data_IF_798948427401
#
_entry.id   IF_798948427401
#
_cell.length_a   1.000
_cell.length_b   1.000
_cell.length_c   1.000
_cell.angle_alpha   90.00
_cell.angle_beta   90.00
_cell.angle_gamma   90.00
#
_symmetry.space_group_name_H-M   'P 1'
#
loop_
_entity.id
_entity.type
_entity.pdbx_description
1 polymer ?
#
# COMPACT_ATOMS: atom_id res chain seq x y z
N UNK A 1 27.35 -1.10 -2.35
CA UNK A 1 26.42 -1.44 -1.48
C UNK A 1 24.66 -0.52 -1.62
N UNK A 2 25.42 0.94 -2.06
CA UNK A 2 23.96 1.79 -2.75
C UNK A 2 22.95 1.40 -3.38
N UNK A 3 24.11 1.06 -4.37
CA UNK A 3 23.79 0.14 -6.02
C UNK A 3 23.52 -1.15 -5.82
N UNK A 4 23.46 -2.03 -5.08
CA UNK A 4 23.17 -3.23 -4.83
C UNK A 4 21.90 -3.54 -4.43
N UNK A 5 21.45 -2.75 -2.83
CA UNK A 5 19.95 -2.16 -2.39
C UNK A 5 18.93 -1.68 -3.29
N UNK A 6 19.27 -0.88 -4.56
CA UNK A 6 18.75 -0.48 -5.70
C UNK A 6 18.62 -0.92 -6.82
N UNK A 7 19.34 -2.03 -7.35
CA UNK A 7 19.38 -3.42 -7.48
C UNK A 7 18.09 -4.11 -7.31
N UNK A 8 17.92 -4.53 -6.03
CA UNK A 8 17.38 -5.56 -5.57
C UNK A 8 16.04 -4.99 -5.35
N UNK A 9 15.79 -3.83 -5.25
CA UNK A 9 14.22 -2.93 -5.31
C UNK A 9 13.92 -2.72 -6.81
N UNK A 10 14.75 -2.51 -7.99
CA UNK A 10 14.36 -2.39 -8.91
C UNK A 10 13.82 -3.56 -10.34
N UNK A 11 13.99 -4.63 -9.68
CA UNK A 11 13.35 -6.18 -9.77
C UNK A 11 12.50 -6.54 -8.36
N UNK A 12 12.33 -5.59 -7.53
CA UNK A 12 11.05 -6.05 -6.23
C UNK A 12 9.84 -6.55 -7.30
N UNK A 13 9.12 -7.79 -7.04
CA UNK A 13 7.58 -7.62 -7.48
C UNK A 13 6.52 -7.35 -6.22
N UNK A 14 7.47 -6.36 -5.29
CA UNK A 14 6.49 -5.86 -4.07
C UNK A 14 6.38 -4.47 -5.11
N UNK A 15 5.44 -4.02 -3.57
CA UNK A 15 4.88 -2.71 -4.03
C UNK A 15 5.74 -1.23 -3.90
N UNK A 16 7.34 -1.67 -3.84
CA UNK A 16 8.18 -0.77 -3.66
C UNK A 16 9.00 -0.84 -4.85
N UNK A 17 8.97 -2.07 -5.59
CA UNK A 17 9.39 -1.96 -7.31
C UNK A 17 8.20 -1.59 -8.12
N UNK A 18 7.25 -1.81 -7.82
CA UNK A 18 5.84 -1.10 -8.44
C UNK A 18 6.38 0.63 -8.57
N UNK A 19 6.41 0.91 -7.32
CA UNK A 19 6.41 2.41 -7.41
C UNK A 19 7.85 3.10 -7.83
N UNK A 20 9.34 2.27 -7.65
CA UNK A 20 10.42 2.75 -8.02
C UNK A 20 10.06 2.33 -9.97
N UNK A 21 9.57 1.98 -10.34
CA UNK A 21 9.83 1.69 -11.76
C UNK A 21 8.67 3.11 -12.33
N UNK A 22 7.92 3.58 -11.28
CA UNK A 22 7.41 4.89 -11.76
C UNK A 22 7.91 5.90 -11.44
N UNK A 23 9.15 5.97 -11.04
CA UNK A 23 10.03 7.15 -10.79
C UNK A 23 9.63 7.70 -9.51
N UNK A 24 9.42 6.83 -8.63
CA UNK A 24 8.84 6.97 -7.24
C UNK A 24 9.78 6.54 -6.36
N UNK A 25 10.68 7.69 -5.47
CA UNK A 25 12.42 7.66 -4.88
C UNK A 25 11.76 7.28 -3.29
N UNK A 26 12.95 6.68 -2.80
CA UNK A 26 12.56 6.08 -1.45
C UNK A 26 12.14 7.48 -0.28
N UNK A 27 12.81 8.24 -0.29
CA UNK A 27 12.82 10.02 0.32
C UNK A 27 11.24 9.43 0.07
N UNK A 28 10.37 9.40 -1.28
CA UNK A 28 8.92 9.80 -1.43
C UNK A 28 8.39 9.13 -0.35
N UNK A 29 8.35 7.90 -0.46
CA UNK A 29 8.09 7.16 1.09
C UNK A 29 8.71 7.33 2.14
N UNK A 30 9.93 7.27 2.10
CA UNK A 30 10.25 7.17 3.83
C UNK A 30 10.32 8.91 4.28
N UNK A 31 10.29 9.99 3.80
CA UNK A 31 10.77 11.36 3.83
C UNK A 31 12.36 11.31 3.83
N UNK A 32 13.18 10.25 3.69
CA UNK A 32 14.59 10.27 3.93
C UNK A 32 14.98 9.52 2.53
N UNK A 33 16.14 9.98 2.07
CA UNK A 33 16.42 8.99 0.60
C UNK A 33 17.41 7.43 1.12
N UNK A 34 17.02 7.59 2.59
CA UNK A 34 18.33 6.34 3.58
C UNK A 34 17.66 5.70 4.55
N UNK A 35 16.46 5.14 4.45
CA UNK A 35 15.40 4.89 5.70
C UNK A 35 16.54 3.81 6.18
N UNK A 36 15.89 3.55 7.27
CA UNK A 36 16.68 2.56 8.31
C UNK A 36 15.14 1.44 8.16
N UNK A 37 15.83 0.46 9.00
CA UNK A 37 15.01 -0.83 8.82
C UNK A 37 13.71 -0.77 9.43
N UNK A 38 13.70 0.08 10.51
CA UNK A 38 12.32 0.35 11.58
C UNK A 38 11.92 1.66 11.19
N UNK A 39 11.89 2.15 9.89
CA UNK A 39 11.49 3.35 9.73
C UNK A 39 10.44 2.98 8.34
N UNK A 40 9.13 2.78 8.90
CA UNK A 40 7.75 2.95 8.11
C UNK A 40 7.31 4.13 7.58
N UNK A 41 6.85 3.95 6.32
CA UNK A 41 6.31 5.10 5.70
C UNK A 41 4.70 5.22 6.28
N UNK A 42 4.71 6.47 6.58
CA UNK A 42 3.57 7.07 7.51
C UNK A 42 2.87 7.55 6.20
N UNK A 43 1.16 7.45 6.42
CA UNK A 43 -0.23 7.57 5.87
C UNK A 43 -0.06 8.76 5.14
N UNK A 44 0.75 9.82 5.04
CA UNK A 44 0.84 11.14 4.71
C UNK A 44 1.43 11.26 3.19
N UNK A 45 2.55 10.53 3.35
CA UNK A 45 3.36 10.19 2.13
C UNK A 45 2.88 9.16 1.46
N UNK A 46 1.93 8.36 1.30
CA UNK A 46 0.78 7.86 0.63
C UNK A 46 -0.15 8.63 -0.23
N UNK A 47 -0.89 9.53 0.69
CA UNK A 47 -2.03 10.39 0.58
C UNK A 47 -1.34 11.38 -0.39
N UNK A 48 -0.10 11.66 -0.26
CA UNK A 48 0.37 12.93 -1.24
C UNK A 48 0.22 12.79 -2.59
N UNK A 49 -0.06 11.40 -2.61
CA UNK A 49 -0.40 10.79 -4.14
C UNK A 49 -1.67 10.50 -4.76
N UNK A 50 -1.99 9.51 -3.47
CA UNK A 50 -3.35 8.73 -3.70
C UNK A 50 -4.74 9.58 -3.23
N UNK A 51 -4.39 10.74 -3.19
CA UNK A 51 -5.36 11.84 -2.69
C UNK A 51 -5.78 11.47 -0.91
N UNK A 52 -7.28 11.66 -0.78
CA UNK A 52 -7.29 11.70 0.58
C UNK A 52 -8.06 10.55 0.75
N UNK A 53 -8.51 10.00 2.08
CA UNK A 53 -9.45 8.15 2.14
C UNK A 53 -10.14 8.17 2.32
N UNK A 54 -11.12 9.87 2.13
CA UNK A 54 -12.45 9.74 1.76
C UNK A 54 -12.40 9.63 -0.13
N UNK A 55 -11.83 9.80 -0.80
CA UNK A 55 -11.89 9.95 -2.03
C UNK A 55 -11.28 8.29 -2.49
N UNK A 56 -10.48 7.93 -1.88
CA UNK A 56 -10.00 6.71 -2.28
C UNK A 56 -11.45 5.52 -1.61
N UNK A 57 -12.15 5.95 -0.72
CA UNK A 57 -13.56 5.00 -0.50
C UNK A 57 -14.03 5.52 -1.36
N UNK A 58 -14.53 6.56 -1.90
CA UNK A 58 -15.19 6.59 -3.18
C UNK A 58 -15.17 6.27 -4.07
N UNK A 59 -13.52 6.12 -4.59
CA UNK A 59 -13.19 5.20 -5.93
C UNK A 59 -14.01 3.69 -6.36
N UNK A 60 -14.28 3.28 -5.17
CA UNK A 60 -14.56 1.85 -5.07
C UNK A 60 -16.07 1.50 -5.38
N UNK A 61 -16.57 0.23 -6.15
CA UNK A 61 -17.55 -0.30 -6.92
C UNK A 61 -18.28 -0.06 -6.19
N UNK A 62 -19.68 0.91 -5.98
CA UNK A 62 -21.09 1.09 -4.90
C UNK A 62 -21.83 -0.90 -4.74
N UNK A 63 -21.96 -1.13 -5.93
CA UNK A 63 -22.69 -2.43 -5.89
C UNK A 63 -21.18 -3.56 -5.34
N UNK A 64 -20.39 -3.94 -5.45
CA UNK A 64 -19.42 -4.60 -5.06
C UNK A 64 -19.03 -4.22 -3.21
N UNK A 65 -18.88 -2.93 -3.17
CA UNK A 65 -18.97 -2.40 -1.75
C UNK A 65 -20.03 -2.88 -1.00
N UNK A 66 -21.06 -2.72 -1.36
CA UNK A 66 -22.51 -3.32 -0.92
C UNK A 66 -22.59 -4.84 -1.12
N UNK A 67 -21.99 -5.76 -1.45
CA UNK A 67 -21.84 -7.07 -1.53
C UNK A 67 -20.43 -7.51 -0.36
N UNK A 68 -19.61 -6.97 -0.67
CA UNK A 68 -18.46 -7.98 0.33
C UNK A 68 -17.88 -6.75 1.00
N UNK A 69 -18.23 -5.37 0.80
CA UNK A 69 -17.54 -3.96 2.01
C UNK A 69 -16.51 -3.65 0.83
N UNK A 70 -15.97 -2.02 1.71
CA UNK A 70 -15.12 -1.36 1.24
C UNK A 70 -14.03 -1.19 1.94
N UNK A 71 -12.65 -2.19 1.81
CA UNK A 71 -11.40 -2.16 2.31
C UNK A 71 -11.12 -0.35 2.96
N UNK A 72 -11.20 0.44 2.22
CA UNK A 72 -10.65 1.84 2.81
C UNK A 72 -12.19 2.70 3.64
N UNK A 73 -12.97 2.07 3.69
CA UNK A 73 -14.08 2.42 4.48
C UNK A 73 -14.97 1.26 5.43
N UNK A 74 -13.96 0.53 6.03
CA UNK A 74 -14.29 -0.36 7.15
C UNK A 74 -15.01 0.01 8.38
N UNK A 75 -15.31 -1.49 9.43
CA UNK A 75 -15.63 -1.15 10.56
C UNK A 75 -15.12 -1.27 11.65
N UNK A 76 -13.37 -0.71 11.28
CA UNK A 76 -12.22 -1.02 12.03
C UNK A 76 -11.99 0.54 12.32
N UNK A 77 -12.48 1.61 11.18
CA UNK A 77 -11.99 2.90 11.22
C UNK A 77 -10.89 2.81 10.34
N UNK A 78 -10.11 4.12 10.84
CA UNK A 78 -8.82 4.22 9.95
C UNK A 78 -7.52 3.38 10.17
N UNK A 79 -7.42 2.59 9.41
CA UNK A 79 -6.47 1.54 9.55
C UNK A 79 -4.90 2.09 8.55
N UNK A 80 -3.70 2.25 9.21
CA UNK A 80 -2.68 2.63 8.33
C UNK A 80 -2.59 1.98 7.07
N UNK A 81 -2.06 2.31 6.08
CA UNK A 81 -1.85 1.93 4.66
C UNK A 81 -1.26 1.07 4.57
N UNK A 82 -0.01 1.04 5.66
CA UNK A 82 1.05 -0.22 5.48
C UNK A 82 0.25 -1.28 6.18
N UNK A 83 -0.64 -1.75 6.70
CA UNK A 83 -1.59 -3.19 7.28
C UNK A 83 -2.00 -3.31 6.17
N UNK A 84 -2.28 -3.20 5.04
CA UNK A 84 -2.66 -4.30 3.67
C UNK A 84 -1.55 -3.70 2.68
N UNK A 85 -1.26 -2.68 2.74
CA UNK A 85 -0.16 -2.36 1.50
C UNK A 85 0.73 -2.21 1.69
N UNK A 86 1.83 -3.39 1.51
CA UNK A 86 3.38 -3.71 2.37
C UNK A 86 4.21 -3.08 0.93
N UNK A 87 5.19 -2.42 1.40
CA UNK A 87 6.02 -1.63 0.90
C UNK A 87 7.10 -2.77 0.09
N UNK A 88 8.29 -3.96 0.91
CA UNK A 88 9.20 -4.64 0.38
C UNK A 88 8.81 -6.09 0.77
N UNK A 89 7.39 -6.10 0.43
CA UNK A 89 6.19 -7.42 0.90
C UNK A 89 5.58 -7.76 0.36
N UNK A 90 4.96 -9.23 0.11
CA UNK A 90 3.72 -9.32 -0.42
C UNK A 90 2.59 -8.54 -0.26
N UNK A 91 1.91 -7.73 -0.30
CA UNK A 91 0.55 -7.51 0.07
C UNK A 91 -0.67 -7.76 0.06
N UNK A 92 -0.96 -7.49 1.83
CA UNK A 92 -2.41 -8.74 1.99
C UNK A 92 -3.40 -7.84 2.45
N UNK A 93 -4.53 -8.81 1.75
CA UNK A 93 -5.96 -7.58 2.57
C UNK A 93 -5.97 -8.27 3.44
N UNK A 94 -5.89 -7.71 4.92
CA UNK A 94 -6.33 -7.45 6.00
C UNK A 94 -7.55 -8.38 6.69
N UNK A 95 -8.64 -7.87 6.42
CA UNK A 95 -9.94 -8.09 6.25
C UNK A 95 -10.17 -9.71 6.00
N UNK A 96 -9.43 -10.44 4.66
CA UNK A 96 -9.52 -11.46 4.40
C UNK A 96 -9.54 -12.67 5.31
N UNK A 97 -8.83 -12.06 6.89
CA UNK A 97 -8.51 -13.30 8.30
C UNK A 97 -9.74 -13.41 8.04
N UNK A 98 -11.05 -12.61 7.80
CA UNK A 98 -12.35 -13.12 8.90
C UNK A 98 -13.24 -13.16 7.57
N UNK A 99 -12.98 -12.51 6.78
CA UNK A 99 -13.73 -12.47 5.56
C UNK A 99 -13.66 -12.85 4.37
N UNK A 100 -13.44 -14.33 4.83
CA UNK A 100 -12.49 -15.58 3.84
C UNK A 100 -12.94 -15.55 2.07
N UNK A 101 -13.72 -15.12 2.02
CA UNK A 101 -14.93 -15.23 0.30
C UNK A 101 -14.87 -14.11 0.22
N UNK A 102 -14.73 -13.07 0.07
CA UNK A 102 -14.63 -11.72 -0.57
C UNK A 102 -12.87 -11.81 -1.73
N UNK A 103 -13.64 -11.37 -2.70
CA UNK A 103 -12.68 -11.43 -4.31
C UNK A 103 -11.73 -10.12 -3.73
N UNK A 104 -11.33 -9.68 -2.89
CA UNK A 104 -10.72 -8.76 -2.78
C UNK A 104 -9.57 -9.30 -3.67
N UNK A 105 -8.61 -8.10 -4.06
CA UNK A 105 -7.09 -8.03 -4.41
C UNK A 105 -6.61 -6.61 -4.72
N UNK A 106 -4.99 -6.59 -4.09
CA UNK A 106 -4.64 -5.30 -4.19
C UNK A 106 -3.62 -5.63 -4.90
N UNK A 107 -2.69 -4.35 -5.53
CA UNK A 107 -0.99 -4.76 -6.12
C UNK A 107 -0.12 -4.90 -4.81
N UNK A 108 0.94 -5.33 -5.44
CA UNK A 108 2.54 -5.81 -5.05
C UNK A 108 2.62 -6.93 -4.30
N UNK A 109 2.17 -8.30 -5.15
CA UNK A 109 1.52 -9.40 -5.14
C UNK A 109 0.47 -9.55 -3.93
#
# INVERSE_FOLDING_TARGET
>A
MIREISQEIDSSPYLDGLHYQNEVSCQDCHGVPQPGWDDPAEAEQCLACHESREALAGRFDKEFARKWGNPHKSHLGDLDCAVCHKGHLASTVYCLGCHTNAPFSIPGQ
#
